data_IF_049403156133
#
_entry.id   IF_049403156133
#
_cell.length_a   1.000
_cell.length_b   1.000
_cell.length_c   1.000
_cell.angle_alpha   90.00
_cell.angle_beta   90.00
_cell.angle_gamma   90.00
#
_symmetry.space_group_name_H-M   'P 1'
#
loop_
_entity.id
_entity.type
_entity.pdbx_description
1 polymer ?
#
# COMPACT_ATOMS: atom_id res chain seq x y z
N UNK A 1 19.46 2.22 4.93
CA UNK A 1 18.86 1.89 6.31
C UNK A 1 17.52 1.98 6.22
N UNK A 2 16.66 1.00 6.45
CA UNK A 2 15.31 1.42 6.32
C UNK A 2 13.99 1.93 5.63
N UNK A 3 14.34 3.23 4.94
CA UNK A 3 13.83 4.34 4.66
C UNK A 3 12.45 3.63 3.95
N UNK A 4 12.27 2.58 3.14
CA UNK A 4 11.65 1.96 2.08
C UNK A 4 10.30 1.05 3.56
N UNK A 5 11.42 0.62 4.33
CA UNK A 5 9.94 -0.05 5.22
C UNK A 5 9.51 0.83 5.91
N UNK A 6 9.56 2.29 6.78
CA UNK A 6 9.03 3.35 6.96
C UNK A 6 8.43 3.66 5.95
N UNK A 7 8.50 3.83 4.73
CA UNK A 7 7.18 4.41 4.15
C UNK A 7 6.18 3.27 3.72
N UNK A 8 6.45 2.00 3.80
CA UNK A 8 5.32 0.75 4.18
C UNK A 8 4.40 1.36 5.30
N UNK A 9 5.38 1.25 6.10
CA UNK A 9 4.25 0.88 7.54
C UNK A 9 3.94 2.51 7.91
N UNK A 10 4.51 3.59 7.24
CA UNK A 10 3.63 4.99 7.22
C UNK A 10 2.66 5.08 6.32
N UNK A 11 2.07 4.09 5.45
CA UNK A 11 1.31 4.26 4.40
C UNK A 11 1.39 4.85 3.27
N UNK A 12 2.69 5.76 2.66
CA UNK A 12 3.04 5.97 1.87
C UNK A 12 2.92 5.22 0.55
N UNK A 13 3.39 3.99 0.54
CA UNK A 13 3.42 2.69 0.15
C UNK A 13 2.62 1.49 0.44
N UNK A 14 2.28 0.66 -0.67
CA UNK A 14 1.25 -0.08 -1.01
C UNK A 14 1.92 -1.59 -0.33
N UNK A 15 1.41 -2.10 0.83
CA UNK A 15 2.11 -3.44 1.44
C UNK A 15 2.04 -4.31 0.05
N UNK A 16 1.01 -4.58 -0.36
CA UNK A 16 1.58 -5.62 -1.46
C UNK A 16 2.67 -5.34 -2.62
N UNK A 17 2.30 -4.33 -3.36
CA UNK A 17 3.47 -4.05 -4.76
C UNK A 17 4.22 -2.88 -4.44
N UNK A 18 4.39 -2.13 -3.00
CA UNK A 18 5.25 -1.43 -2.82
C UNK A 18 5.50 0.16 -3.99
N UNK A 19 3.84 0.06 -4.57
CA UNK A 19 3.52 1.19 -5.05
C UNK A 19 3.49 2.43 -4.54
N UNK A 20 3.55 3.23 -4.93
CA UNK A 20 3.29 4.89 -4.25
C UNK A 20 2.05 4.96 -4.28
N UNK A 21 1.33 5.26 -2.85
CA UNK A 21 0.00 5.80 -2.68
C UNK A 21 -0.09 6.66 -2.78
N UNK A 22 -1.10 7.67 -3.39
CA UNK A 22 -1.49 8.92 -3.53
C UNK A 22 -2.41 9.64 -2.16
N UNK A 23 -1.90 9.55 -1.44
CA UNK A 23 -2.70 10.14 -0.64
C UNK A 23 -2.16 10.62 1.30
N UNK A 24 -2.71 11.10 2.06
CA UNK A 24 -2.45 11.18 3.06
C UNK A 24 -1.91 10.38 4.22
N UNK A 25 -0.55 10.32 4.70
CA UNK A 25 -0.35 9.41 5.65
C UNK A 25 -1.16 8.85 7.02
N UNK A 26 -1.29 7.58 6.70
CA UNK A 26 -2.18 6.57 7.25
C UNK A 26 -2.17 6.30 8.71
N UNK A 27 -0.11 5.66 8.96
CA UNK A 27 -0.13 6.01 10.06
C UNK A 27 -0.38 4.10 10.19
N UNK A 28 -0.64 3.64 9.39
CA UNK A 28 -0.35 2.47 8.73
C UNK A 28 -0.49 1.68 7.16
N UNK A 29 -0.16 0.40 6.93
CA UNK A 29 0.54 -0.28 5.99
C UNK A 29 -0.45 -0.56 5.54
N UNK A 30 -1.33 0.04 3.69
CA UNK A 30 -2.05 -0.25 3.22
C UNK A 30 -2.39 -0.43 1.72
N UNK A 31 -3.43 -1.24 1.01
CA UNK A 31 -3.18 -1.51 -0.17
C UNK A 31 -3.79 -0.28 -1.33
N UNK A 32 -3.09 -0.29 -2.66
CA UNK A 32 -3.01 0.83 -3.40
C UNK A 32 -4.83 0.16 -4.11
N UNK A 33 -5.30 1.16 -4.74
CA UNK A 33 -6.65 1.06 -5.40
C UNK A 33 -6.69 -0.28 -5.93
N UNK A 34 -5.58 -0.25 -7.22
CA UNK A 34 -5.52 -1.78 -8.14
C UNK A 34 -5.34 -2.99 -7.14
N UNK A 35 -4.57 -2.94 -6.02
CA UNK A 35 -4.45 -4.34 -5.30
C UNK A 35 -5.69 -4.37 -4.34
N UNK A 36 -6.21 -3.46 -4.33
CA UNK A 36 -7.47 -3.70 -2.98
C UNK A 36 -8.73 -3.94 -4.31
N UNK A 37 -8.88 -3.53 -5.50
CA UNK A 37 -9.64 -4.15 -5.96
C UNK A 37 -9.35 -5.41 -6.67
N UNK A 38 -8.48 -6.08 -6.97
CA UNK A 38 -8.20 -7.07 -7.43
C UNK A 38 -8.36 -8.32 -6.04
N UNK A 39 -8.33 -7.86 -4.84
CA UNK A 39 -8.72 -8.23 -3.32
C UNK A 39 -10.20 -8.63 -3.32
N UNK A 40 -10.79 -7.40 -3.70
CA UNK A 40 -12.28 -7.46 -3.62
C UNK A 40 -12.78 -8.02 -4.81
N UNK A 41 -12.44 -7.94 -6.16
CA UNK A 41 -12.95 -8.54 -7.43
C UNK A 41 -12.77 -10.32 -7.74
N UNK A 42 -11.91 -10.77 -6.95
CA UNK A 42 -11.81 -12.14 -6.28
C UNK A 42 -12.35 -12.81 -7.65
N UNK A 43 -11.64 -12.86 -8.89
CA UNK A 43 -11.87 -13.85 -10.31
C UNK A 43 -10.77 -14.00 -11.34
N UNK A 44 -9.84 -15.22 -10.35
CA UNK A 44 -10.17 -16.33 -11.14
C UNK A 44 -9.22 -17.26 -10.48
#
# INVERSE_FOLDING_TARGET
MGEISGMILEGFLCQSCGGFIDGEETGYPRNCEDCEEEKNNGNK
#
